data_IF_624783252776
#
_entry.id   IF_624783252776
#
_cell.length_a   1.000
_cell.length_b   1.000
_cell.length_c   1.000
_cell.angle_alpha   90.00
_cell.angle_beta   90.00
_cell.angle_gamma   90.00
#
_symmetry.space_group_name_H-M   'P 1'
#
loop_
_entity.id
_entity.type
_entity.pdbx_description
1 polymer ?
#
# COMPACT_ATOMS: atom_id res chain seq x y z
N UNK A 1 8.55 2.66 29.05
CA UNK A 1 9.55 3.30 29.62
C UNK A 1 10.31 3.41 28.47
N UNK A 2 11.02 4.71 28.04
CA UNK A 2 11.53 5.21 27.06
C UNK A 2 11.92 4.09 25.70
N UNK A 3 12.47 3.09 26.22
CA UNK A 3 12.38 1.62 25.69
C UNK A 3 11.96 1.17 24.54
N UNK A 4 10.39 1.46 25.05
CA UNK A 4 8.51 1.37 24.09
C UNK A 4 8.42 2.26 23.30
N UNK A 5 9.35 3.62 23.09
CA UNK A 5 8.64 4.83 22.44
C UNK A 5 8.86 3.85 20.91
N UNK A 6 10.45 3.74 20.26
CA UNK A 6 10.68 3.76 19.30
C UNK A 6 9.80 2.38 18.86
N UNK A 7 9.38 1.91 19.32
CA UNK A 7 8.15 0.69 18.02
C UNK A 7 6.56 1.48 17.97
N UNK A 8 6.37 2.44 18.50
CA UNK A 8 5.49 3.34 18.07
C UNK A 8 5.96 3.94 17.03
N UNK A 9 7.20 4.22 16.82
CA UNK A 9 7.82 5.21 15.77
C UNK A 9 8.52 4.71 14.44
N UNK A 10 9.15 3.59 14.84
CA UNK A 10 9.21 2.44 13.44
C UNK A 10 8.24 2.16 12.95
N UNK A 11 8.00 2.37 11.48
CA UNK A 11 6.62 1.94 10.91
C UNK A 11 6.98 1.47 9.70
N UNK A 12 6.47 0.56 9.45
CA UNK A 12 6.62 -0.51 7.94
C UNK A 12 5.06 -0.03 7.27
N UNK A 13 5.93 0.33 5.97
CA UNK A 13 4.45 -0.15 4.78
C UNK A 13 4.39 -0.97 4.21
N UNK A 14 2.84 -2.06 4.25
CA UNK A 14 2.85 -3.02 3.02
C UNK A 14 1.63 -2.68 2.42
N UNK A 15 1.79 -3.01 0.99
CA UNK A 15 0.95 -2.68 -0.15
C UNK A 15 1.23 -2.93 -1.39
N UNK A 16 1.10 -2.31 -2.22
CA UNK A 16 1.04 -2.42 -4.28
C UNK A 16 1.92 -1.77 -4.63
N UNK A 17 2.75 -1.31 -5.57
CA UNK A 17 3.26 -0.36 -6.20
C UNK A 17 1.81 0.07 -7.10
N UNK A 18 1.26 -0.45 -7.22
CA UNK A 18 -0.10 -0.21 -8.13
C UNK A 18 -1.26 -1.17 -7.73
N UNK A 19 -2.31 -0.40 -7.72
CA UNK A 19 -3.58 -1.50 -7.09
C UNK A 19 -4.05 -2.54 -7.92
N UNK A 20 -3.72 -2.16 -9.39
CA UNK A 20 -4.24 -3.03 -10.44
C UNK A 20 -3.19 -4.03 -10.61
N UNK A 21 -1.69 -4.55 -9.77
CA UNK A 21 -0.92 -5.24 -9.53
C UNK A 21 -1.15 -6.40 -9.28
N UNK A 22 -2.38 -6.60 -8.25
CA UNK A 22 -3.01 -7.43 -7.30
C UNK A 22 -3.90 -8.40 -8.13
N UNK A 23 -3.56 -8.05 -9.40
CA UNK A 23 -4.98 -8.64 -10.70
C UNK A 23 -3.78 -9.56 -11.42
N UNK A 24 -3.81 -11.00 -10.91
CA UNK A 24 -3.22 -11.77 -12.04
C UNK A 24 -3.37 -12.09 -13.16
N UNK A 25 -4.57 -12.95 -13.13
CA UNK A 25 -5.45 -13.23 -14.48
C UNK A 25 -6.72 -12.55 -14.32
N UNK A 26 -7.48 -12.48 -15.38
CA UNK A 26 -8.64 -11.71 -15.76
C UNK A 26 -9.29 -12.69 -16.80
N UNK A 27 -10.63 -12.54 -17.13
CA UNK A 27 -11.47 -13.07 -18.01
C UNK A 27 -12.89 -12.56 -18.31
N UNK A 28 -13.21 -11.50 -19.35
CA UNK A 28 -14.17 -10.67 -19.20
C UNK A 28 -15.21 -11.48 -19.92
N UNK A 29 -16.62 -11.55 -19.61
CA UNK A 29 -17.71 -12.11 -20.20
C UNK A 29 -18.92 -11.10 -20.57
N UNK A 30 -19.15 -11.62 -21.64
CA UNK A 30 -20.77 -10.80 -21.97
C UNK A 30 -21.68 -11.92 -22.67
N UNK A 31 -22.69 -11.58 -21.85
CA UNK A 31 -23.99 -12.38 -21.70
C UNK A 31 -23.78 -13.64 -21.36
N UNK A 32 -22.82 -14.25 -20.93
CA UNK A 32 -22.43 -15.30 -20.13
C UNK A 32 -21.14 -16.33 -21.12
N UNK A 33 -20.75 -15.44 -22.31
CA UNK A 33 -19.84 -15.82 -22.93
C UNK A 33 -18.58 -15.32 -22.86
N UNK A 34 -17.25 -16.18 -22.79
CA UNK A 34 -16.06 -15.63 -22.68
C UNK A 34 -16.00 -14.87 -24.37
N UNK A 35 -15.26 -13.10 -23.93
CA UNK A 35 -14.88 -12.25 -25.13
C UNK A 35 -13.75 -13.01 -25.92
N UNK A 36 -13.57 -13.21 -26.69
CA UNK A 36 -12.28 -13.42 -27.38
C UNK A 36 -10.88 -12.78 -27.39
N UNK A 37 -9.98 -13.28 -27.04
CA UNK A 37 -8.88 -12.27 -27.02
C UNK A 37 -8.75 -11.88 -25.39
N UNK A 38 -9.78 -11.66 -24.74
CA UNK A 38 -9.93 -11.20 -23.65
C UNK A 38 -9.36 -12.00 -22.11
N UNK A 39 -8.74 -13.56 -22.59
CA UNK A 39 -8.20 -14.03 -21.50
C UNK A 39 -6.74 -13.61 -21.31
N UNK A 40 -6.73 -12.74 -19.92
CA UNK A 40 -5.69 -12.80 -19.78
C UNK A 40 -4.56 -13.50 -18.75
N UNK A 41 -3.53 -14.37 -19.04
CA UNK A 41 -3.00 -15.10 -17.91
C UNK A 41 -1.53 -14.68 -17.13
N UNK A 42 -1.56 -13.36 -17.53
CA UNK A 42 -0.23 -13.07 -16.69
C UNK A 42 -0.08 -10.85 -16.55
N UNK A 43 -1.36 -10.78 -16.37
CA UNK A 43 -1.82 -9.28 -16.11
C UNK A 43 -1.01 -8.29 -15.28
N UNK A 44 -0.36 -8.93 -14.24
CA UNK A 44 0.90 -8.34 -13.36
C UNK A 44 1.71 -7.54 -14.22
N UNK A 45 2.54 -8.25 -15.49
CA UNK A 45 3.15 -8.30 -15.95
C UNK A 45 2.73 -6.38 -16.93
N UNK A 46 1.76 -7.38 -17.46
CA UNK A 46 1.48 -6.49 -18.45
C UNK A 46 1.18 -4.72 -18.00
N UNK A 47 0.48 -5.06 -16.62
CA UNK A 47 0.08 -3.79 -15.62
C UNK A 47 1.13 -3.26 -15.31
N UNK A 48 2.56 -3.36 -15.20
CA UNK A 48 3.96 -3.39 -14.36
C UNK A 48 4.58 -2.33 -15.53
N UNK A 49 4.39 -3.07 -16.81
CA UNK A 49 4.76 -1.71 -18.32
C UNK A 49 3.97 -1.29 -18.50
N UNK A 50 2.63 -0.95 -18.70
CA UNK A 50 1.60 0.27 -18.51
C UNK A 50 1.70 1.01 -17.86
N UNK A 51 2.07 1.00 -16.52
CA UNK A 51 2.44 1.71 -15.44
C UNK A 51 3.52 2.49 -15.50
N UNK A 52 4.66 1.57 -15.80
CA UNK A 52 5.66 2.65 -16.12
C UNK A 52 6.38 3.54 -17.13
N UNK A 53 4.76 3.16 -18.14
CA UNK A 53 5.08 4.16 -19.38
C UNK A 53 4.00 5.51 -18.86
N UNK A 54 2.97 5.39 -18.05
CA UNK A 54 2.21 6.81 -17.51
C UNK A 54 2.94 7.29 -17.16
N UNK A 55 2.78 8.72 -17.27
CA UNK A 55 3.61 10.19 -16.78
C UNK A 55 3.22 9.75 -15.43
N UNK A 56 3.80 10.80 -14.62
CA UNK A 56 3.92 10.69 -13.53
C UNK A 56 3.22 11.93 -12.25
N UNK A 57 2.30 12.90 -13.35
CA UNK A 57 1.30 13.79 -13.16
C UNK A 57 -0.18 12.76 -12.93
N UNK A 58 -0.30 11.74 -13.77
CA UNK A 58 -1.01 10.45 -13.85
C UNK A 58 -1.70 9.78 -12.71
N UNK A 59 -0.31 9.45 -11.80
CA UNK A 59 -0.09 8.53 -10.91
C UNK A 59 -0.17 9.35 -9.89
N UNK A 60 -0.05 10.65 -9.49
CA UNK A 60 0.13 11.43 -8.40
C UNK A 60 -1.65 11.86 -8.10
N UNK A 61 -2.35 12.08 -9.34
CA UNK A 61 -3.66 12.56 -9.23
C UNK A 61 -4.84 11.55 -8.09
N UNK A 62 -4.62 10.63 -8.22
CA UNK A 62 -5.80 9.53 -7.41
C UNK A 62 -5.31 8.66 -6.28
N UNK A 63 -5.82 9.12 -5.30
CA UNK A 63 -5.69 7.90 -4.15
C UNK A 63 -5.59 6.68 -4.03
N UNK A 64 -5.19 5.81 -3.60
CA UNK A 64 -4.92 4.47 -2.96
C UNK A 64 -4.74 3.60 -4.47
N UNK A 65 -4.17 4.37 -5.37
CA UNK A 65 -3.79 4.01 -7.01
C UNK A 65 -2.58 3.08 -6.79
N UNK A 66 -1.66 4.03 -7.28
CA UNK A 66 0.11 4.23 -7.39
C UNK A 66 0.50 3.93 -6.48
N UNK A 67 1.41 4.13 -5.94
CA UNK A 67 3.04 4.30 -5.15
C UNK A 67 4.04 4.58 -5.85
N UNK A 68 4.57 5.58 -5.37
CA UNK A 68 6.00 6.10 -5.17
C UNK A 68 6.99 5.90 -4.16
N UNK A 69 8.09 5.22 -4.06
CA UNK A 69 8.35 5.00 -2.90
C UNK A 69 8.81 6.03 -2.10
N UNK A 70 9.00 7.84 -2.82
CA UNK A 70 9.48 8.83 -2.40
C UNK A 70 8.26 9.14 -1.15
N UNK A 71 6.84 9.32 -1.61
CA UNK A 71 5.44 9.32 -0.95
C UNK A 71 6.05 8.43 0.23
N UNK A 72 5.79 7.06 -0.04
CA UNK A 72 5.56 6.38 1.22
C UNK A 72 6.82 6.65 2.04
N UNK A 73 8.22 6.99 1.54
CA UNK A 73 9.14 7.71 2.93
C UNK A 73 8.83 8.82 3.12
N UNK A 74 7.89 9.53 3.19
CA UNK A 74 7.53 10.22 3.53
C UNK A 74 6.01 10.25 4.52
N UNK A 75 5.61 9.02 4.69
CA UNK A 75 4.39 8.77 5.05
C UNK A 75 3.35 9.04 4.33
N UNK A 76 2.56 9.00 3.22
CA UNK A 76 2.25 9.59 2.29
C UNK A 76 0.39 8.66 2.69
N UNK A 77 -0.39 9.10 2.98
CA UNK A 77 -1.40 8.45 3.35
C UNK A 77 -2.53 8.11 2.21
N UNK A 78 -2.10 8.78 1.21
CA UNK A 78 -3.04 7.95 -0.24
C UNK A 78 -2.09 6.93 -1.08
N UNK A 79 -1.18 6.36 -0.17
CA UNK A 79 -0.88 4.93 -0.49
C UNK A 79 -1.62 4.02 -0.85
N UNK A 80 -1.30 3.17 -1.69
CA UNK A 80 -2.22 2.07 -2.15
C UNK A 80 -1.52 0.48 -1.06
N UNK A 81 -1.79 0.85 0.03
CA UNK A 81 -1.50 -0.24 1.20
C UNK A 81 -1.66 0.63 2.96
N UNK A 82 -1.22 -0.36 3.90
CA UNK A 82 -1.39 0.46 5.35
C UNK A 82 0.03 0.50 5.52
N UNK A 83 0.16 1.29 7.10
CA UNK A 83 1.47 1.09 7.53
C UNK A 83 1.14 0.34 8.73
N UNK A 84 1.97 -0.33 9.55
CA UNK A 84 1.91 -0.67 10.37
C UNK A 84 3.05 -0.42 11.21
N UNK A 85 3.17 -0.39 12.55
CA UNK A 85 4.28 0.24 13.70
C UNK A 85 4.60 -1.60 14.10
N UNK A 86 5.73 -1.19 14.35
CA UNK A 86 6.55 -2.01 15.74
C UNK A 86 5.52 -2.85 16.01
N UNK A 87 5.51 -2.04 17.16
CA UNK A 87 4.45 -2.36 18.12
C UNK A 87 3.08 -3.35 17.69
N UNK A 88 2.33 -2.86 16.96
CA UNK A 88 1.17 -3.61 15.66
C UNK A 88 1.95 -5.33 15.65
N UNK A 89 3.33 -5.13 15.22
CA UNK A 89 3.52 -6.68 14.72
C UNK A 89 3.96 -7.17 16.00
N UNK A 90 4.54 -6.77 17.22
CA UNK A 90 4.92 -7.48 18.11
C UNK A 90 3.71 -8.31 18.69
N UNK A 91 2.38 -7.30 19.30
CA UNK A 91 1.20 -7.43 20.10
C UNK A 91 0.82 -8.73 19.19
N UNK A 92 0.72 -8.41 17.66
CA UNK A 92 -0.29 -9.91 17.11
C UNK A 92 0.91 -11.18 16.47
N UNK A 93 2.01 -10.96 17.06
CA UNK A 93 2.58 -12.31 17.52
C UNK A 93 3.30 -12.79 18.78
N UNK A 94 2.71 -11.97 19.44
CA UNK A 94 3.20 -12.20 21.06
C UNK A 94 2.72 -13.76 21.25
N UNK A 95 1.43 -14.11 21.05
CA UNK A 95 0.58 -15.22 21.66
C UNK A 95 1.26 -16.71 20.43
N UNK A 96 1.87 -16.32 19.71
CA UNK A 96 1.92 -17.68 18.57
C UNK A 96 3.36 -18.08 18.88
N UNK A 97 3.00 -19.35 19.03
CA UNK A 97 4.02 -20.15 19.45
C UNK A 97 4.22 -20.97 18.27
N UNK A 98 4.04 -20.91 17.04
CA UNK A 98 4.89 -21.57 15.97
C UNK A 98 5.27 -20.56 14.83
N UNK A 99 6.56 -20.66 14.15
CA UNK A 99 6.68 -19.88 12.87
C UNK A 99 6.06 -20.77 11.84
N UNK A 100 5.54 -20.43 10.48
CA UNK A 100 6.09 -18.78 10.59
C UNK A 100 4.57 -17.78 11.39
N UNK A 101 4.92 -17.01 11.35
CA UNK A 101 4.27 -15.62 12.12
C UNK A 101 2.99 -15.02 11.64
N UNK A 102 1.82 -15.32 11.83
CA UNK A 102 0.54 -14.35 10.92
C UNK A 102 0.46 -13.60 11.42
N UNK A 103 0.56 -12.35 10.80
CA UNK A 103 -0.59 -11.34 11.14
C UNK A 103 -2.24 -10.74 10.32
N UNK A 104 -2.97 -10.55 10.42
CA UNK A 104 -3.95 -10.45 9.55
C UNK A 104 -3.88 -8.27 9.34
N UNK A 105 -3.56 -8.53 8.03
CA UNK A 105 -3.69 -7.10 7.65
C UNK A 105 -5.01 -6.39 6.64
N UNK A 106 -5.61 -5.39 6.80
CA UNK A 106 -6.62 -5.13 6.27
C UNK A 106 -6.58 -3.49 5.75
N UNK A 107 -6.29 -3.33 4.34
CA UNK A 107 -6.62 -2.03 3.96
C UNK A 107 -7.27 -1.66 2.52
N UNK A 108 -7.35 -0.90 2.20
CA UNK A 108 -8.25 -0.29 1.00
C UNK A 108 -7.53 -0.42 -0.33
N UNK A 109 -7.85 -0.98 -1.68
CA UNK A 109 -7.66 -0.96 -2.69
C UNK A 109 -8.72 -0.12 -3.75
N UNK A 110 -8.29 0.38 -4.61
CA UNK A 110 -8.86 1.48 -5.65
C UNK A 110 -8.28 1.24 -6.94
N UNK A 111 -8.66 0.18 -7.83
CA UNK A 111 -7.99 -0.15 -8.90
C UNK A 111 -9.29 0.59 -10.11
N UNK A 112 -9.03 1.60 -10.86
CA UNK A 112 -9.29 1.86 -12.07
C UNK A 112 -9.83 0.98 -13.18
N UNK A 113 -10.92 0.98 -13.89
CA UNK A 113 -10.90 0.29 -14.93
C UNK A 113 -9.89 0.81 -16.29
N UNK A 114 -9.27 1.67 -16.50
CA UNK A 114 -8.61 2.46 -16.98
C UNK A 114 -7.16 1.88 -17.07
N UNK A 115 -6.88 1.30 -15.80
CA UNK A 115 -5.47 1.00 -15.35
C UNK A 115 -5.74 -0.76 -16.01
N UNK A 116 -6.54 -1.35 -16.19
CA UNK A 116 -6.52 -2.39 -17.19
C UNK A 116 -6.49 -2.39 -18.48
N UNK A 117 -5.22 -2.83 -19.28
CA UNK A 117 -5.05 -2.51 -20.37
C UNK A 117 -6.64 -2.78 -21.48
N UNK A 118 -7.18 -3.57 -21.31
CA UNK A 118 -8.15 -4.35 -21.96
C UNK A 118 -9.03 -3.02 -21.54
N UNK A 119 -9.63 -2.47 -20.70
CA UNK A 119 -10.45 -1.15 -20.85
C UNK A 119 -9.69 -0.21 -20.67
N UNK A 120 -8.48 0.32 -21.53
CA UNK A 120 -8.11 1.77 -21.40
C UNK A 120 -8.88 2.20 -22.46
N UNK A 121 -9.04 1.76 -23.55
CA UNK A 121 -10.29 2.30 -25.11
C UNK A 121 -11.74 2.13 -24.47
N UNK A 122 -11.94 1.30 -23.52
CA UNK A 122 -13.35 1.38 -23.16
C UNK A 122 -14.29 3.00 -22.48
N UNK A 123 -13.20 3.52 -22.08
CA UNK A 123 -14.04 5.28 -22.57
C UNK A 123 -14.70 5.86 -23.26
N UNK A 124 -14.03 4.90 -24.69
CA UNK A 124 -14.42 5.99 -25.58
C UNK A 124 -15.83 5.54 -26.32
N UNK A 125 -15.92 4.92 -25.67
CA UNK A 125 -17.41 3.48 -26.05
C UNK A 125 -19.00 4.15 -25.24
N UNK A 126 -19.77 4.47 -25.66
CA UNK A 126 -21.38 4.50 -25.29
C UNK A 126 -21.43 3.08 -24.15
N UNK A 127 -21.96 3.00 -23.62
CA UNK A 127 -22.31 1.60 -22.41
C UNK A 127 -23.57 0.91 -22.72
N UNK A 128 -24.22 1.82 -23.99
CA UNK A 128 -25.67 0.92 -24.65
C UNK A 128 -25.10 0.15 -25.79
N UNK A 129 -23.35 0.16 -26.37
CA UNK A 129 -23.04 -0.97 -27.25
C UNK A 129 -22.71 -2.17 -26.43
N UNK A 130 -22.40 -2.06 -25.45
CA UNK A 130 -21.04 -3.26 -24.66
C UNK A 130 -22.99 -4.15 -23.80
N UNK A 131 -23.30 -3.37 -23.21
CA UNK A 131 -24.31 -3.75 -22.38
C UNK A 131 -23.71 -4.52 -20.87
N UNK A 132 -23.99 -5.08 -20.44
CA UNK A 132 -23.33 -5.78 -18.62
C UNK A 132 -22.50 -6.68 -18.99
N UNK A 133 -20.96 -6.39 -18.81
CA UNK A 133 -19.63 -7.20 -18.60
C UNK A 133 -19.68 -7.42 -17.03
N UNK A 134 -18.98 -9.06 -17.43
CA UNK A 134 -18.61 -9.74 -16.16
C UNK A 134 -17.22 -9.77 -16.17
N UNK A 135 -16.33 -9.54 -15.28
CA UNK A 135 -14.97 -10.10 -15.05
C UNK A 135 -14.53 -11.12 -14.05
N UNK A 136 -14.16 -11.74 -14.42
CA UNK A 136 -13.61 -12.53 -13.21
C UNK A 136 -12.00 -12.43 -13.06
N UNK A 137 -11.38 -12.56 -11.78
CA UNK A 137 -10.14 -12.05 -11.60
C UNK A 137 -9.48 -13.01 -10.61
N UNK A 138 -7.94 -13.49 -10.84
CA UNK A 138 -7.28 -13.82 -9.98
C UNK A 138 -6.19 -13.23 -9.62
N UNK A 139 -6.13 -13.49 -7.97
CA UNK A 139 -5.39 -12.28 -7.56
C UNK A 139 -3.83 -13.02 -7.47
N UNK A 140 -2.58 -11.69 -7.55
CA UNK A 140 -1.68 -12.06 -7.52
C UNK A 140 -1.21 -12.28 -6.12
N UNK A 141 -1.04 -12.85 -5.18
CA UNK A 141 -0.25 -12.89 -3.94
C UNK A 141 1.42 -12.52 -3.52
N UNK A 142 1.98 -12.43 -4.87
CA UNK A 142 3.74 -11.76 -4.64
C UNK A 142 3.82 -10.58 -4.97
N UNK A 143 2.39 -9.82 -5.79
CA UNK A 143 2.57 -8.45 -5.91
C UNK A 143 2.79 -7.40 -4.85
N UNK A 144 2.54 -8.05 -3.42
CA UNK A 144 2.66 -7.33 -2.47
C UNK A 144 4.25 -6.80 -2.50
N UNK A 145 4.16 -5.89 -1.37
CA UNK A 145 5.81 -4.95 -1.46
C UNK A 145 5.53 -4.46 0.50
N UNK A 146 7.01 -4.52 0.62
CA UNK A 146 6.84 -3.26 2.16
C UNK A 146 8.16 -2.47 2.02
N UNK A 147 8.19 -1.35 2.29
CA UNK A 147 8.77 -0.54 2.97
C UNK A 147 8.97 0.19 4.04
N UNK A 148 10.25 0.41 4.32
CA UNK A 148 10.53 1.25 5.63
C UNK A 148 10.27 2.55 5.40
N UNK A 149 9.34 3.07 6.45
CA UNK A 149 9.25 4.82 6.16
C UNK A 149 10.13 5.51 7.33
N UNK A 150 10.79 6.74 6.33
CA UNK A 150 11.55 7.82 7.02
C UNK A 150 11.19 7.45 8.80
N UNK A 151 12.26 7.42 9.61
CA UNK A 151 12.39 7.15 10.75
C UNK A 151 11.56 8.40 11.56
N UNK A 152 12.31 9.99 10.88
CA UNK A 152 12.42 11.31 11.12
C UNK A 152 10.93 11.51 11.52
N UNK A 153 10.15 10.95 10.05
CA UNK A 153 8.87 11.45 9.77
C UNK A 153 7.82 11.02 10.63
N UNK A 154 8.24 9.49 10.95
CA UNK A 154 6.97 8.18 11.80
C UNK A 154 7.49 9.01 12.96
N UNK A 155 8.46 9.56 13.60
CA UNK A 155 8.74 9.56 15.08
C UNK A 155 8.01 10.77 15.15
N UNK A 156 8.02 11.91 14.61
CA UNK A 156 7.46 13.28 14.27
C UNK A 156 5.98 13.30 14.35
N UNK A 157 5.37 12.31 13.28
CA UNK A 157 3.88 11.91 13.61
C UNK A 157 3.63 11.26 14.61
N UNK A 158 4.38 10.32 15.43
CA UNK A 158 4.14 10.03 16.28
C UNK A 158 3.43 10.82 17.77
N UNK A 159 4.54 11.48 17.60
CA UNK A 159 4.35 12.60 18.60
C UNK A 159 3.72 14.04 18.94
N UNK A 160 2.99 13.92 17.04
CA UNK A 160 1.92 15.23 16.85
C UNK A 160 0.72 14.50 17.44
N UNK A 161 0.11 13.31 16.79
CA UNK A 161 -0.57 12.54 17.18
C UNK A 161 -0.80 12.11 18.40
N UNK A 162 0.07 11.95 19.50
CA UNK A 162 -0.05 11.64 20.74
C UNK A 162 0.25 12.64 21.76
N UNK A 163 0.27 14.16 20.99
CA UNK A 163 0.37 15.20 22.31
C UNK A 163 -0.35 15.20 22.94
N UNK A 164 -1.86 14.97 23.34
CA UNK A 164 -2.38 15.35 24.23
C UNK A 164 -2.59 14.17 25.35
N UNK A 165 -2.01 12.88 25.12
CA UNK A 165 -1.44 11.74 26.21
C UNK A 165 -0.01 12.43 26.32
N UNK A 166 0.72 13.02 25.57
CA UNK A 166 1.61 13.60 25.85
C UNK A 166 2.08 14.39 27.29
N UNK A 167 1.32 15.44 26.58
CA UNK A 167 0.64 16.89 27.72
C UNK A 167 0.24 16.14 28.96
N UNK A 168 -0.96 14.87 28.80
CA UNK A 168 -1.05 14.47 30.06
C UNK A 168 0.08 13.83 30.86
N UNK A 169 1.08 13.79 30.15
CA UNK A 169 2.22 12.58 31.26
C UNK A 169 2.78 13.55 31.80
N UNK A 170 2.97 14.79 32.04
CA UNK A 170 3.14 15.88 33.35
C UNK A 170 5.29 15.74 32.44
N UNK A 171 5.70 17.23 32.81
CA UNK A 171 6.90 17.74 32.50
C UNK A 171 7.83 17.42 32.31
N UNK A 172 8.60 16.35 33.38
CA UNK A 172 9.59 15.12 33.25
C UNK A 172 9.61 14.58 32.59
N UNK A 173 8.68 14.04 31.66
CA UNK A 173 8.76 13.31 30.40
C UNK A 173 8.74 13.64 29.12
N UNK A 174 8.92 15.05 29.06
CA UNK A 174 8.98 16.05 28.21
C UNK A 174 10.94 16.21 27.74
N UNK A 175 11.90 15.95 29.21
CA UNK A 175 12.98 16.45 29.39
C UNK A 175 13.68 14.80 28.59
N UNK A 176 13.47 14.00 28.47
CA UNK A 176 14.20 12.62 28.34
C UNK A 176 13.87 12.55 26.83
N UNK A 177 13.05 13.27 25.69
CA UNK A 177 13.23 12.62 24.47
C UNK A 177 14.74 13.39 23.98
N UNK A 178 15.80 12.38 24.00
CA UNK A 178 16.93 12.48 23.86
C UNK A 178 16.71 11.87 21.75
N UNK A 179 16.59 12.47 20.42
CA UNK A 179 16.66 12.25 19.80
C UNK A 179 17.86 11.97 19.14
N UNK A 180 17.95 10.49 19.34
CA UNK A 180 19.29 9.52 19.16
C UNK A 180 18.97 9.28 17.15
N UNK A 181 19.76 10.07 16.29
CA UNK A 181 20.19 10.26 15.50
C UNK A 181 21.69 9.08 14.91
N UNK A 182 21.55 7.60 14.97
CA UNK A 182 22.52 7.00 14.22
C UNK A 182 22.83 7.17 12.62
N UNK A 183 23.60 7.78 12.09
CA UNK A 183 23.82 8.14 10.79
C UNK A 183 25.10 6.62 10.78
N UNK A 184 24.32 5.82 10.01
CA UNK A 184 25.14 4.60 9.20
C UNK A 184 25.73 4.62 7.47
N UNK A 185 27.13 5.39 8.26
CA UNK A 185 27.83 5.62 6.49
C UNK A 185 28.06 4.37 5.94
N UNK A 186 27.73 4.31 4.88
CA UNK A 186 28.24 2.83 4.30
C UNK A 186 29.73 2.91 3.98
N UNK A 187 30.43 1.99 4.42
CA UNK A 187 32.07 1.40 3.96
C UNK A 187 31.50 0.35 3.17
#
# INVERSE_FOLDING_TARGET
GFEEAYKDGTVLFIGLKSASEIIREYTIYHRGRTIDGTLQNDSTTEQFIYNTVKPRSEKNNRKHIHLLYENIHKYDTSACGTYVTMREIEDAIKDQVSVPYTMPIRFRLSIPLDDILVFSGFTDYPNSLFGDLKIKFKINPNAFVFAQVNPIISMAKYYTMNKTDLMASGPDKLKNIDLLFRNWSLG
#
